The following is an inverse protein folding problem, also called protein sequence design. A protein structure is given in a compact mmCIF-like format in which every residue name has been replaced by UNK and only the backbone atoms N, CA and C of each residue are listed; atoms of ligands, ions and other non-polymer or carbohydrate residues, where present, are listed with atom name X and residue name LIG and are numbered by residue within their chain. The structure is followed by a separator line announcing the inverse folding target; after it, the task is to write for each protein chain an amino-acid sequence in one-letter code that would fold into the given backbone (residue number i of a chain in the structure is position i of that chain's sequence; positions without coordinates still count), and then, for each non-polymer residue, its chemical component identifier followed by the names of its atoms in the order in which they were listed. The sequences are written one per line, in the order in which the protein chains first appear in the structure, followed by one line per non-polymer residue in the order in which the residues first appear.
data_IF_938225436428
#
_entry.id   IF_938225436428
#
_cell.length_a   1.000
_cell.length_b   1.000
_cell.length_c   1.000
_cell.angle_alpha   90.00
_cell.angle_beta   90.00
_cell.angle_gamma   90.00
#
_symmetry.space_group_name_H-M   'P 1'
#
loop_
_entity.id
_entity.type
_entity.pdbx_description
1 polymer ?
#
# COMPACT_ATOMS: atom_id res chain seq x y z
N UNK A 1 -2.45 5.67 -15.59
CA UNK A 1 -2.37 4.04 -15.87
C UNK A 1 -1.26 3.61 -15.01
N UNK A 2 -2.22 2.96 -13.84
CA UNK A 2 -1.53 2.43 -12.52
C UNK A 2 -1.18 0.67 -12.78
N UNK A 3 -0.09 0.96 -12.96
CA UNK A 3 0.63 -0.56 -13.06
C UNK A 3 1.29 -1.19 -11.89
N UNK A 4 1.05 -0.58 -10.77
CA UNK A 4 2.06 -0.93 -9.51
C UNK A 4 0.85 -1.32 -8.18
N UNK A 5 0.14 -1.38 -8.36
CA UNK A 5 -1.47 -2.00 -7.44
C UNK A 5 -1.06 -3.59 -7.48
N UNK A 6 -0.79 -4.52 -8.21
CA UNK A 6 -0.97 -5.78 -7.66
C UNK A 6 -0.03 -6.10 -6.95
N UNK A 7 1.09 -5.72 -6.95
CA UNK A 7 2.81 -5.96 -6.49
C UNK A 7 2.92 -5.46 -5.17
N UNK A 8 2.20 -3.88 -5.24
CA UNK A 8 2.09 -3.35 -3.71
C UNK A 8 0.56 -4.54 -2.97
N UNK A 9 -0.51 -5.24 -3.30
CA UNK A 9 -1.04 -5.93 -2.51
C UNK A 9 -0.50 -6.81 -2.09
N UNK A 10 0.56 -7.57 -3.02
CA UNK A 10 1.22 -9.07 -2.45
C UNK A 10 1.98 -8.85 -1.69
N UNK A 11 2.65 -7.54 -1.57
CA UNK A 11 3.81 -7.22 -0.60
C UNK A 11 2.83 -6.80 0.99
N UNK A 12 1.93 -5.91 0.50
CA UNK A 12 0.95 -6.58 2.00
C UNK A 12 0.06 -7.68 2.55
N UNK A 13 -0.08 -8.70 1.63
CA UNK A 13 -0.70 -10.22 2.13
C UNK A 13 0.77 -10.93 2.95
N UNK A 14 2.08 -10.34 1.91
CA UNK A 14 2.89 -11.17 2.56
C UNK A 14 3.26 -10.73 4.01
N UNK A 15 3.13 -9.46 4.64
CA UNK A 15 3.08 -8.78 6.11
C UNK A 15 1.74 -9.33 6.53
N UNK A 16 0.63 -10.05 6.05
CA UNK A 16 0.00 -10.38 6.32
C UNK A 16 -1.34 -9.66 6.45
N UNK A 17 -1.30 -8.34 5.47
CA UNK A 17 -2.71 -7.53 5.33
C UNK A 17 -3.33 -8.25 4.16
N UNK A 18 -4.40 -8.70 4.29
CA UNK A 18 -4.95 -8.43 3.01
C UNK A 18 -5.77 -7.36 2.65
N UNK A 19 -5.39 -6.92 1.32
CA UNK A 19 -6.40 -5.93 1.07
C UNK A 19 -6.34 -5.77 -0.64
N UNK A 20 -7.69 -6.02 -0.73
CA UNK A 20 -7.91 -6.01 -2.49
C UNK A 20 -7.59 -4.16 -3.51
N UNK A 21 -6.79 -4.73 -4.81
CA UNK A 21 -6.89 -3.84 -5.56
C UNK A 21 -7.57 -2.72 -5.68
N UNK A 22 -8.96 -2.97 -5.51
CA UNK A 22 -9.79 -1.82 -6.04
C UNK A 22 -10.09 -1.18 -4.23
N UNK A 23 -9.59 -1.74 -3.56
CA UNK A 23 -9.79 -0.93 -1.98
C UNK A 23 -8.59 -0.39 -1.93
N UNK A 24 -7.34 -0.64 -2.34
CA UNK A 24 -5.95 0.09 -2.37
C UNK A 24 -6.52 1.16 -3.50
N UNK A 25 -7.18 1.39 -4.52
CA UNK A 25 -7.43 1.79 -5.45
C UNK A 25 -8.06 3.39 -4.95
N UNK A 26 -9.39 3.43 -4.20
CA UNK A 26 -10.13 4.00 -3.38
C UNK A 26 -9.33 5.06 -2.41
N UNK A 27 -8.44 3.84 -1.94
CA UNK A 27 -7.74 4.83 -0.62
C UNK A 27 -6.74 5.52 -1.48
N UNK A 28 -5.68 5.42 -2.57
CA UNK A 28 -5.34 6.43 -3.24
C UNK A 28 -6.44 7.57 -3.78
N UNK A 29 -7.38 7.13 -4.05
CA UNK A 29 -8.09 8.26 -4.59
C UNK A 29 -8.97 9.24 -3.59
N UNK A 30 -8.82 8.53 -2.66
CA UNK A 30 -9.32 9.31 -1.29
C UNK A 30 -11.21 8.98 -1.01
N UNK A 31 -11.33 8.22 -1.51
CA UNK A 31 -12.81 7.94 -1.84
C UNK A 31 -13.23 7.14 -0.67
N UNK A 32 -12.64 6.56 0.09
CA UNK A 32 -12.81 5.64 1.41
C UNK A 32 -12.04 6.53 2.63
N UNK A 33 -13.08 7.02 3.47
CA UNK A 33 -12.81 7.61 5.26
C UNK A 33 -12.71 6.54 6.20
N UNK A 34 -13.01 4.92 6.35
CA UNK A 34 -12.88 4.18 7.15
C UNK A 34 -11.80 2.95 6.91
N UNK A 35 -11.08 2.45 7.24
CA UNK A 35 -9.72 1.61 7.38
C UNK A 35 -9.67 1.33 8.39
N UNK A 36 -9.59 -0.14 8.28
CA UNK A 36 -9.14 -1.07 9.55
C UNK A 36 -7.25 -0.38 9.87
N UNK A 37 -7.13 0.27 10.80
CA UNK A 37 -5.57 0.28 11.56
C UNK A 37 -4.20 -0.81 11.06
N UNK A 38 -4.63 -1.75 10.57
CA UNK A 38 -3.83 -3.03 10.25
C UNK A 38 -3.79 -2.65 8.81
N UNK A 39 -4.68 -2.07 8.40
CA UNK A 39 -4.23 -2.00 6.73
C UNK A 39 -3.56 -0.84 6.46
N UNK A 40 -3.87 0.50 7.16
CA UNK A 40 -3.03 1.50 7.12
C UNK A 40 -1.14 1.18 7.96
N UNK A 41 -1.33 0.68 9.03
CA UNK A 41 -0.32 0.19 9.71
C UNK A 41 0.47 -0.73 8.59
N UNK A 42 0.38 -1.84 7.59
CA UNK A 42 0.87 -2.55 6.87
C UNK A 42 1.02 -1.75 5.50
N UNK A 43 0.42 -0.37 4.89
CA UNK A 43 0.89 0.66 3.81
C UNK A 43 2.14 1.15 4.60
N UNK A 44 2.03 1.82 5.36
CA UNK A 44 2.93 2.34 6.16
C UNK A 44 4.60 1.41 5.87
N UNK A 45 4.29 0.20 6.93
CA UNK A 45 5.58 -0.68 6.76
C UNK A 45 6.03 -0.85 5.53
N UNK A 46 5.32 -1.02 4.39
CA UNK A 46 5.83 -1.62 2.91
C UNK A 46 6.13 -0.41 2.23
N UNK A 47 5.62 0.94 2.66
CA UNK A 47 6.23 2.45 1.87
C UNK A 47 7.30 2.84 2.99
N UNK A 48 7.76 2.79 4.08
CA UNK A 48 8.84 2.75 4.18
C UNK A 48 9.70 2.10 3.84
N UNK A 49 9.64 1.08 4.03
CA UNK A 49 10.91 0.38 3.31
C UNK A 49 10.97 0.72 1.51
N UNK A 50 9.97 1.06 0.63
CA UNK A 50 10.60 1.48 -0.08
C UNK A 50 10.97 2.96 -0.60
N UNK A 51 10.59 3.84 0.23
CA UNK A 51 10.63 5.19 0.55
C UNK A 51 11.89 5.77 0.92
N UNK A 52 13.04 4.69 1.51
CA UNK A 52 14.21 5.14 2.02
C UNK A 52 14.72 4.63 0.79
N UNK A 53 14.40 3.91 -0.12
CA UNK A 53 14.93 3.38 -1.58
C UNK A 53 15.11 4.43 -2.70
N UNK A 54 13.78 4.92 -2.84
CA UNK A 54 13.08 6.33 -3.93
C UNK A 54 13.88 7.27 -3.45
N UNK A 55 14.42 7.50 -1.75
CA UNK A 55 15.70 8.00 -1.25
C UNK A 55 17.09 8.07 -1.81
N UNK A 56 17.68 6.85 -1.98
CA UNK A 56 18.51 6.26 -2.09
C UNK A 56 19.27 6.83 -3.53
N UNK A 57 18.38 7.35 -4.52
CA UNK A 57 19.18 7.71 -6.00
C UNK A 57 19.39 9.25 -5.59
N UNK A 58 20.26 9.89 -5.33
CA UNK A 58 21.38 10.73 -5.38
C UNK A 58 22.90 10.26 -5.32
#
# INVERSE_FOLDING_TARGET
MCAQFPELVRRMEDIGVSISIAQLGRLIDGKTQHWSQEVIEGLMTVLECQVGDLWKER
#
